data_IF_522081809427
#
_entry.id   IF_522081809427
#
_cell.length_a   1.000
_cell.length_b   1.000
_cell.length_c   1.000
_cell.angle_alpha   90.00
_cell.angle_beta   90.00
_cell.angle_gamma   90.00
#
_symmetry.space_group_name_H-M   'P 1'
#
loop_
_entity.id
_entity.type
_entity.pdbx_description
1 polymer ?
#
# COMPACT_ATOMS: atom_id res chain seq x y z
N UNK A 1 8.02 -9.26 5.10
CA UNK A 1 9.86 -9.51 4.72
C UNK A 1 9.95 -10.14 5.63
N UNK A 2 11.39 -10.79 5.43
CA UNK A 2 11.61 -11.42 6.49
C UNK A 2 12.93 -10.58 7.28
N UNK A 3 13.93 -11.30 7.73
CA UNK A 3 15.03 -10.88 8.44
C UNK A 3 16.17 -9.40 7.79
N UNK A 4 15.73 -9.76 6.65
CA UNK A 4 16.42 -8.13 5.57
C UNK A 4 15.22 -8.22 5.12
N UNK A 5 15.40 -6.52 5.36
CA UNK A 5 13.86 -5.46 4.58
C UNK A 5 14.14 -4.01 4.86
N UNK A 6 13.50 -3.52 3.60
CA UNK A 6 13.68 -1.90 3.73
C UNK A 6 13.33 -1.47 4.90
N UNK A 7 13.56 -1.43 6.02
CA UNK A 7 13.18 -0.87 6.99
C UNK A 7 14.65 -1.05 8.22
N UNK A 8 15.06 -2.47 7.85
CA UNK A 8 16.30 -2.85 8.81
C UNK A 8 17.53 -3.03 7.95
N UNK A 9 17.17 -2.55 6.53
CA UNK A 9 18.31 -2.58 5.26
C UNK A 9 19.36 -1.35 5.34
N UNK A 10 19.40 -0.47 6.80
CA UNK A 10 19.99 1.13 6.51
C UNK A 10 21.38 0.93 7.13
N UNK A 11 21.87 1.74 6.79
CA UNK A 11 23.21 2.14 7.35
C UNK A 11 23.21 2.58 9.12
N UNK A 12 23.68 2.08 10.14
CA UNK A 12 24.10 2.13 10.83
C UNK A 12 24.90 3.72 11.60
N UNK A 13 24.49 3.95 13.03
CA UNK A 13 24.89 5.29 13.08
C UNK A 13 26.38 5.76 12.78
N UNK A 14 27.36 4.50 12.89
CA UNK A 14 28.65 4.47 12.40
C UNK A 14 29.23 4.32 11.87
N UNK A 15 28.16 3.90 10.67
CA UNK A 15 28.58 3.99 8.95
C UNK A 15 28.55 4.99 8.78
N UNK A 16 26.92 6.02 8.77
CA UNK A 16 26.84 6.69 8.89
C UNK A 16 27.64 8.10 8.96
N UNK A 17 27.77 7.93 10.43
CA UNK A 17 29.46 9.36 10.58
C UNK A 17 30.71 8.57 10.44
N UNK A 18 31.31 7.58 9.47
CA UNK A 18 32.04 7.17 8.80
C UNK A 18 31.95 7.47 6.90
N UNK A 19 30.69 7.98 6.98
CA UNK A 19 31.18 8.82 5.01
C UNK A 19 31.70 9.56 5.20
N UNK A 20 32.74 9.50 3.87
CA UNK A 20 33.31 10.79 3.37
C UNK A 20 31.96 11.79 2.63
N UNK A 21 31.92 12.67 2.36
CA UNK A 21 31.28 13.96 1.96
C UNK A 21 31.70 13.85 0.17
N UNK A 22 32.92 13.85 0.37
CA UNK A 22 33.69 13.97 -1.18
C UNK A 22 33.13 12.81 -1.63
N UNK A 23 33.11 11.80 -1.51
CA UNK A 23 32.75 10.39 -1.56
C UNK A 23 31.24 10.59 -2.30
N UNK A 24 30.12 11.23 -1.29
CA UNK A 24 28.97 11.30 -2.11
C UNK A 24 28.87 12.47 -3.43
N UNK A 25 29.53 13.30 -2.95
CA UNK A 25 29.92 14.03 -3.91
C UNK A 25 30.33 13.43 -5.57
N UNK A 26 31.59 12.95 -5.12
CA UNK A 26 31.87 12.01 -6.78
C UNK A 26 30.81 11.14 -7.51
N UNK A 27 29.53 10.27 -6.38
CA UNK A 27 29.19 9.21 -6.70
C UNK A 27 27.83 10.32 -6.89
N UNK A 28 27.49 11.61 -6.78
CA UNK A 28 26.29 12.38 -7.57
C UNK A 28 27.13 12.81 -8.81
N UNK A 29 28.13 13.16 -9.49
CA UNK A 29 28.90 13.54 -10.40
C UNK A 29 28.88 12.14 -11.44
N UNK A 30 28.86 11.01 -10.44
CA UNK A 30 29.14 9.84 -11.29
C UNK A 30 27.72 9.55 -12.15
N UNK A 31 26.62 9.96 -11.17
CA UNK A 31 25.23 9.06 -11.97
C UNK A 31 25.03 9.16 -13.51
N UNK A 32 25.90 10.60 -14.22
CA UNK A 32 25.40 10.43 -15.58
C UNK A 32 25.94 9.40 -16.27
N UNK A 33 26.83 8.71 -15.80
CA UNK A 33 27.62 7.55 -16.43
C UNK A 33 26.63 6.27 -16.36
N UNK A 34 25.81 6.30 -15.93
CA UNK A 34 24.76 5.39 -15.77
C UNK A 34 23.61 5.29 -16.70
N UNK A 35 22.67 4.48 -17.18
CA UNK A 35 21.63 4.34 -18.45
C UNK A 35 20.71 5.32 -17.18
N UNK A 36 20.21 6.04 -18.30
CA UNK A 36 19.19 6.99 -17.78
C UNK A 36 18.08 6.97 -18.51
N UNK A 37 17.07 7.91 -17.66
CA UNK A 37 16.17 8.43 -19.04
C UNK A 37 15.84 9.53 -18.90
N UNK A 38 15.88 10.58 -19.34
CA UNK A 38 15.50 12.06 -19.71
C UNK A 38 14.26 12.15 -20.09
N UNK A 39 12.91 12.71 -19.22
CA UNK A 39 11.51 13.03 -19.50
C UNK A 39 11.44 14.82 -19.55
N UNK A 40 11.29 15.00 -20.86
CA UNK A 40 10.69 16.77 -21.00
C UNK A 40 9.09 16.87 -21.43
N UNK A 41 9.06 17.41 -20.55
CA UNK A 41 7.46 18.06 -21.05
C UNK A 41 7.36 20.30 -20.90
N UNK A 42 7.67 20.89 -22.02
CA UNK A 42 7.17 21.78 -22.40
C UNK A 42 7.40 22.61 -23.96
N UNK A 43 7.51 23.61 -24.10
CA UNK A 43 6.91 24.20 -25.61
C UNK A 43 8.13 23.86 -26.21
N UNK A 44 9.44 23.52 -26.06
CA UNK A 44 10.30 23.22 -27.28
C UNK A 44 9.97 21.93 -27.42
N UNK A 45 10.27 22.04 -28.77
CA UNK A 45 9.96 21.00 -29.74
C UNK A 45 11.13 19.72 -29.60
N UNK A 46 10.54 18.52 -29.73
CA UNK A 46 11.71 17.75 -29.66
C UNK A 46 13.05 17.61 -30.47
N UNK A 47 13.30 18.47 -31.28
CA UNK A 47 14.67 18.60 -31.62
C UNK A 47 15.32 19.85 -31.47
N UNK A 48 14.85 20.59 -30.94
CA UNK A 48 15.38 21.76 -29.87
C UNK A 48 16.19 21.34 -28.77
N UNK A 49 15.32 20.20 -28.10
CA UNK A 49 15.36 19.75 -26.85
C UNK A 49 16.57 18.78 -26.92
N UNK A 50 16.62 17.68 -27.95
CA UNK A 50 17.89 17.12 -28.45
C UNK A 50 18.93 17.96 -28.76
N UNK A 51 19.59 18.84 -29.37
CA UNK A 51 19.92 19.65 -29.68
C UNK A 51 20.68 20.41 -28.50
N UNK A 52 19.66 20.98 -27.03
CA UNK A 52 19.84 21.59 -26.21
C UNK A 52 20.85 20.49 -25.41
N UNK A 53 20.36 19.36 -25.49
CA UNK A 53 21.06 17.85 -24.51
C UNK A 53 22.42 17.46 -25.05
N UNK A 54 22.49 17.51 -26.51
CA UNK A 54 23.80 16.77 -27.17
C UNK A 54 24.79 18.18 -26.86
N UNK A 55 24.38 18.96 -26.83
CA UNK A 55 25.74 20.27 -26.43
C UNK A 55 25.97 20.07 -24.60
N UNK A 56 24.83 20.24 -23.96
CA UNK A 56 25.02 20.36 -22.84
C UNK A 56 24.85 19.36 -21.58
N UNK A 57 24.23 18.26 -22.05
CA UNK A 57 24.12 16.77 -21.26
C UNK A 57 25.50 15.94 -21.83
N UNK A 58 26.72 15.81 -21.41
CA UNK A 58 27.62 14.92 -21.37
C UNK A 58 27.75 13.96 -20.63
N UNK A 59 28.00 13.00 -21.50
CA UNK A 59 27.69 11.22 -20.97
C UNK A 59 29.01 10.45 -21.39
N UNK A 60 29.75 9.52 -20.90
CA UNK A 60 30.08 8.35 -22.22
C UNK A 60 29.68 8.08 -22.88
N UNK A 61 30.68 7.54 -24.53
CA UNK A 61 30.17 6.66 -25.25
C UNK A 61 29.39 5.60 -24.74
N UNK A 62 29.95 4.77 -23.91
CA UNK A 62 29.05 3.63 -23.59
C UNK A 62 28.39 4.19 -21.55
N UNK A 63 27.49 3.94 -21.62
CA UNK A 63 26.90 4.17 -20.13
C UNK A 63 27.23 2.72 -19.56
N UNK A 64 27.28 2.45 -18.51
CA UNK A 64 27.37 1.89 -17.20
C UNK A 64 25.19 1.13 -17.19
N UNK A 65 25.06 -0.12 -16.89
CA UNK A 65 24.18 -0.69 -16.89
C UNK A 65 24.01 -0.03 -15.37
N UNK A 66 22.22 0.12 -14.95
CA UNK A 66 21.98 0.44 -13.80
C UNK A 66 22.07 -1.07 -12.75
N UNK A 67 22.63 -0.48 -11.65
CA UNK A 67 22.52 -2.13 -10.83
C UNK A 67 21.37 -2.52 -10.41
N UNK A 68 21.02 -3.87 -10.20
CA UNK A 68 19.81 -4.74 -9.84
C UNK A 68 19.64 -3.71 -8.20
N UNK A 69 18.39 -3.41 -8.46
CA UNK A 69 17.91 -3.16 -7.01
C UNK A 69 18.01 -4.11 -5.90
N UNK A 70 18.05 -3.58 -4.85
CA UNK A 70 17.94 -4.90 -3.76
C UNK A 70 16.79 -5.31 -3.56
N UNK A 71 16.73 -6.91 -3.85
CA UNK A 71 15.25 -7.68 -3.44
C UNK A 71 15.14 -8.19 -2.11
N UNK A 72 13.49 -7.45 -1.68
CA UNK A 72 13.36 -7.74 -0.80
C UNK A 72 11.48 -8.59 -0.74
N UNK A 73 12.08 -10.18 -0.31
CA UNK A 73 11.27 -11.00 -0.30
C UNK A 73 10.13 -11.20 0.19
N UNK A 74 8.97 -10.42 -0.14
CA UNK A 74 7.55 -10.45 0.61
C UNK A 74 6.83 -12.24 1.29
N UNK A 75 6.97 -12.05 2.24
CA UNK A 75 6.38 -13.82 3.02
C UNK A 75 4.63 -13.79 2.56
N UNK A 76 4.80 -15.24 2.45
CA UNK A 76 3.42 -15.39 1.99
C UNK A 76 2.78 -14.89 3.62
N UNK A 77 1.52 -15.27 3.25
CA UNK A 77 0.34 -15.23 4.79
C UNK A 77 -0.57 -16.73 4.78
N UNK A 78 0.30 -17.53 4.49
CA UNK A 78 -0.43 -19.09 4.82
C UNK A 78 -1.28 -19.09 6.16
N UNK A 79 -0.55 -18.57 7.17
CA UNK A 79 -1.08 -19.21 8.72
C UNK A 79 -1.02 -17.57 9.20
N UNK A 80 -2.49 -17.93 9.98
CA UNK A 80 -2.65 -16.84 10.83
C UNK A 80 -1.35 -16.71 12.31
N UNK A 81 -0.51 -15.38 12.08
CA UNK A 81 0.45 -14.65 12.90
C UNK A 81 0.10 -13.39 13.78
N UNK A 82 0.09 -12.84 14.90
CA UNK A 82 0.45 -12.17 15.55
C UNK A 82 1.66 -11.86 16.14
N UNK A 83 2.22 -10.70 15.66
CA UNK A 83 3.51 -10.04 16.16
C UNK A 83 3.02 -8.49 17.16
N UNK A 84 3.69 -8.97 18.60
CA UNK A 84 3.29 -8.39 19.08
C UNK A 84 4.55 -6.35 19.90
N UNK A 85 4.23 -5.71 19.88
CA UNK A 85 5.51 -4.50 20.07
C UNK A 85 5.37 -3.67 21.26
N UNK A 86 5.60 -3.96 22.42
CA UNK A 86 5.23 -3.17 23.71
C UNK A 86 6.04 -2.21 23.55
N UNK A 87 4.92 -1.21 23.41
CA UNK A 87 5.34 0.53 23.38
C UNK A 87 4.84 1.52 24.46
N UNK A 88 5.14 2.34 25.08
CA UNK A 88 4.28 3.07 25.74
C UNK A 88 3.07 4.09 24.75
N UNK A 89 2.32 3.79 24.59
CA UNK A 89 1.07 4.77 24.52
C UNK A 89 -0.50 4.18 24.57
N UNK A 90 -1.07 5.86 24.93
CA UNK A 90 -2.55 5.71 25.18
C UNK A 90 -3.33 4.58 24.55
N UNK A 91 -3.36 4.74 22.99
CA UNK A 91 -4.11 3.58 21.75
C UNK A 91 -3.56 2.40 21.79
N UNK A 92 -3.97 0.99 21.63
CA UNK A 92 -3.54 0.34 20.96
C UNK A 92 -3.76 0.06 19.26
N UNK A 93 -3.06 0.15 18.67
CA UNK A 93 -3.18 -0.40 17.25
C UNK A 93 -3.00 -1.71 16.84
N UNK A 94 -3.97 -1.83 15.59
CA UNK A 94 -3.49 -3.40 14.85
C UNK A 94 -3.45 -3.15 13.82
N UNK A 95 -2.45 -3.90 12.92
CA UNK A 95 -2.59 -3.64 11.38
C UNK A 95 -2.75 -5.15 10.96
N UNK A 96 -3.58 -5.95 10.06
CA UNK A 96 -4.09 -7.18 9.77
C UNK A 96 -3.75 -6.68 8.14
N UNK A 97 -2.37 -7.69 7.78
CA UNK A 97 -2.13 -7.98 6.30
C UNK A 97 -2.65 -9.15 5.89
N UNK A 98 -2.67 -9.59 4.69
CA UNK A 98 -2.98 -10.58 3.76
C UNK A 98 -2.23 -10.09 2.37
N UNK A 99 -1.31 -11.04 2.37
CA UNK A 99 -1.11 -10.67 0.59
C UNK A 99 -1.76 -12.20 0.01
N UNK A 100 -2.15 -11.15 -1.02
CA UNK A 100 -2.90 -11.87 -1.75
C UNK A 100 -2.30 -12.21 -3.20
N UNK A 101 -2.69 -12.37 -4.76
CA UNK A 101 -2.04 -12.36 -6.09
C UNK A 101 -1.33 -11.76 -6.60
N UNK A 102 -0.22 -11.24 -7.37
CA UNK A 102 0.59 -10.68 -8.28
C UNK A 102 -0.69 -9.56 -8.99
N UNK A 103 -0.21 -8.55 -9.45
CA UNK A 103 -0.91 -7.62 -10.30
C UNK A 103 -1.87 -8.13 -11.26
N UNK A 104 -3.09 -8.06 -11.37
CA UNK A 104 -4.15 -8.36 -12.18
C UNK A 104 -4.90 -7.17 -12.29
N UNK A 105 -4.84 -6.68 -13.38
CA UNK A 105 -5.49 -5.34 -14.31
C UNK A 105 -7.18 -5.56 -13.81
N UNK A 106 -7.63 -6.57 -13.92
CA UNK A 106 -9.09 -6.92 -14.19
C UNK A 106 -9.47 -6.73 -12.28
N UNK A 107 -9.08 -7.01 -11.95
CA UNK A 107 -9.55 -6.63 -9.95
C UNK A 107 -9.51 -4.76 -9.68
N UNK A 108 -8.70 -4.15 -10.49
CA UNK A 108 -8.48 -2.71 -10.40
C UNK A 108 -9.64 -1.98 -9.72
N UNK A 109 -10.51 -2.15 -10.86
CA UNK A 109 -11.61 -1.48 -10.77
C UNK A 109 -12.59 -1.79 -9.37
N UNK A 110 -12.64 -3.14 -9.10
CA UNK A 110 -13.54 -4.15 -7.55
C UNK A 110 -12.63 -3.47 -6.83
N UNK A 111 -11.31 -3.79 -6.67
CA UNK A 111 -10.71 -3.31 -5.74
C UNK A 111 -10.74 -1.98 -5.02
N UNK A 112 -10.55 -0.81 -6.20
CA UNK A 112 -10.93 0.51 -5.72
C UNK A 112 -12.15 0.76 -5.46
N UNK A 113 -13.74 0.27 -5.93
CA UNK A 113 -15.03 0.31 -5.90
C UNK A 113 -15.09 -0.16 -4.28
N UNK A 114 -14.13 -1.56 -3.59
CA UNK A 114 -13.75 -2.00 -2.52
C UNK A 114 -14.03 -0.81 -1.49
N UNK A 115 -13.02 -0.62 -1.60
CA UNK A 115 -12.06 0.45 -0.90
C UNK A 115 -13.21 1.45 -0.37
N UNK A 116 -13.36 2.23 -1.78
CA UNK A 116 -14.79 3.52 -1.43
C UNK A 116 -15.85 2.90 -0.56
N UNK A 117 -16.20 1.66 -0.59
CA UNK A 117 -17.70 0.81 0.10
C UNK A 117 -17.22 1.03 1.19
N UNK A 118 -16.23 -0.14 1.24
CA UNK A 118 -16.09 -1.31 2.22
C UNK A 118 -15.37 -0.70 3.37
N UNK A 119 -14.06 0.01 3.01
CA UNK A 119 -13.22 0.30 4.27
C UNK A 119 -12.53 1.98 4.21
N UNK A 120 -12.67 2.80 3.49
CA UNK A 120 -11.89 4.29 2.80
C UNK A 120 -13.23 5.17 3.45
N UNK A 121 -12.85 6.23 4.10
CA UNK A 121 -14.12 7.17 4.22
C UNK A 121 -15.38 6.82 5.38
N UNK A 122 -15.86 8.09 5.54
CA UNK A 122 -16.71 8.32 6.70
C UNK A 122 -18.03 7.82 6.67
N UNK A 123 -18.09 7.30 4.96
CA UNK A 123 -19.37 6.76 4.68
C UNK A 123 -19.09 4.90 4.50
N UNK A 124 -18.05 4.61 4.74
CA UNK A 124 -17.65 2.93 4.54
C UNK A 124 -18.11 2.46 5.57
N UNK A 125 -18.76 0.92 4.98
CA UNK A 125 -19.31 0.14 6.07
C UNK A 125 -18.41 -0.18 7.43
N UNK A 126 -17.04 -0.13 7.36
CA UNK A 126 -16.27 -0.34 8.46
C UNK A 126 -16.28 0.67 9.45
N UNK A 127 -16.43 1.98 9.31
CA UNK A 127 -15.93 2.87 9.68
C UNK A 127 -17.69 3.05 10.51
N UNK A 128 -18.88 2.83 9.65
CA UNK A 128 -19.87 3.58 10.13
C UNK A 128 -20.49 2.10 11.34
N UNK A 129 -19.93 1.14 10.67
CA UNK A 129 -20.18 -0.07 12.06
C UNK A 129 -19.15 -0.35 13.44
N UNK A 130 -18.35 -0.15 13.10
CA UNK A 130 -17.37 -0.15 14.11
C UNK A 130 -16.78 1.11 15.03
N UNK A 131 -16.85 2.44 14.08
CA UNK A 131 -16.57 3.25 15.13
C UNK A 131 -18.44 4.22 15.10
N UNK A 132 -19.24 4.41 14.12
CA UNK A 132 -19.80 5.30 14.41
C UNK A 132 -21.00 4.67 15.51
N UNK A 133 -21.30 3.18 14.62
CA UNK A 133 -22.72 2.25 15.67
C UNK A 133 -22.06 2.16 17.19
N UNK A 134 -21.05 1.28 16.86
CA UNK A 134 -20.56 0.50 18.18
C UNK A 134 -19.86 1.12 18.87
N UNK A 135 -19.02 2.08 18.13
CA UNK A 135 -18.03 3.64 19.48
C UNK A 135 -17.07 1.98 19.71
N UNK A 136 -16.57 1.58 19.16
CA UNK A 136 -15.36 0.24 19.08
C UNK A 136 -14.00 0.97 19.32
N UNK A 137 -13.73 2.00 18.06
CA UNK A 137 -12.48 2.29 17.69
C UNK A 137 -12.40 3.77 17.31
N UNK A 138 -11.32 4.40 17.40
CA UNK A 138 -11.12 6.01 17.28
C UNK A 138 -10.84 6.22 15.59
N UNK A 139 -10.07 4.46 14.90
CA UNK A 139 -10.25 4.57 13.80
C UNK A 139 -9.92 3.34 13.06
N UNK A 140 -10.86 3.12 12.22
CA UNK A 140 -11.27 1.79 11.84
C UNK A 140 -11.35 1.87 10.03
N UNK A 141 -10.05 1.02 9.04
CA UNK A 141 -10.44 1.04 7.86
C UNK A 141 -10.06 -0.73 7.21
N UNK A 142 -10.47 -0.95 6.39
CA UNK A 142 -10.13 -2.09 5.57
C UNK A 142 -10.00 -1.86 4.14
N UNK A 143 -9.55 -2.37 3.32
CA UNK A 143 -9.06 -2.02 1.41
C UNK A 143 -8.71 -3.16 1.12
N UNK A 144 -8.35 -3.57 -0.24
CA UNK A 144 -7.52 -4.15 -1.01
C UNK A 144 -6.80 -2.96 -1.83
N UNK A 145 -5.41 -3.50 -1.76
CA UNK A 145 -4.67 -2.39 -2.02
C UNK A 145 -4.15 -2.75 -3.72
N UNK A 146 -4.23 -2.03 -4.46
CA UNK A 146 -3.54 -2.34 -5.88
C UNK A 146 -2.11 -2.22 -5.73
N UNK A 147 -1.20 -2.87 -6.52
CA UNK A 147 0.25 -2.50 -6.56
C UNK A 147 0.87 -1.48 -7.72
N UNK A 148 2.11 -1.33 -7.13
CA UNK A 148 2.83 -0.16 -8.20
C UNK A 148 3.09 -0.81 -9.45
N UNK A 149 3.71 -1.93 -8.87
CA UNK A 149 4.45 -2.91 -10.25
C UNK A 149 4.04 -4.17 -10.27
N UNK A 150 4.06 -4.65 -11.66
CA UNK A 150 3.43 -6.04 -12.58
C UNK A 150 4.17 -7.35 -11.23
N UNK A 151 5.01 -7.01 -11.13
CA UNK A 151 5.58 -8.24 -9.95
C UNK A 151 5.70 -8.30 -8.91
N UNK A 152 4.59 -7.09 -8.47
CA UNK A 152 4.50 -7.07 -6.84
C UNK A 152 2.80 -7.45 -6.63
N UNK A 153 2.64 -7.54 -5.34
CA UNK A 153 1.24 -8.21 -5.23
C UNK A 153 0.26 -7.34 -4.54
N UNK A 154 -0.93 -7.71 -4.42
CA UNK A 154 -2.13 -7.16 -4.19
C UNK A 154 -2.21 -7.06 -2.64
N UNK A 155 -2.79 -6.56 -1.82
CA UNK A 155 -2.51 -6.73 -0.28
C UNK A 155 -3.72 -6.60 0.29
N UNK A 156 -4.86 -7.30 0.76
CA UNK A 156 -5.70 -7.46 2.25
C UNK A 156 -5.53 -6.31 3.32
N UNK A 157 -5.73 -5.48 3.59
CA UNK A 157 -5.08 -4.59 4.62
C UNK A 157 -6.69 -4.25 5.88
N UNK A 158 -6.29 -4.38 6.47
CA UNK A 158 -7.47 -4.21 8.26
C UNK A 158 -6.61 -3.50 9.35
N UNK A 159 -7.20 -2.29 9.82
CA UNK A 159 -6.18 -1.76 10.68
C UNK A 159 -8.02 -0.85 11.37
N UNK A 160 -7.37 -0.49 13.06
CA UNK A 160 -7.69 -0.57 14.37
C UNK A 160 -6.51 -0.12 15.01
N UNK A 161 -7.24 1.10 15.05
CA UNK A 161 -6.58 2.34 16.44
C UNK A 161 -7.66 2.54 17.64
N UNK A 162 -7.86 1.86 18.54
CA UNK A 162 -8.86 1.76 19.69
C UNK A 162 -7.95 2.25 21.23
N UNK A 163 -8.83 2.19 22.01
CA UNK A 163 -8.17 1.42 23.44
C UNK A 163 -7.94 0.19 24.07
N UNK A 164 -7.52 -0.14 24.74
CA UNK A 164 -6.78 -1.18 24.89
C UNK A 164 -7.49 -2.47 25.32
N UNK A 165 -8.69 -2.02 26.13
CA UNK A 165 -9.73 -2.83 27.07
C UNK A 165 -10.83 -2.96 25.55
N UNK A 166 -10.95 -2.43 24.45
CA UNK A 166 -11.54 -2.57 23.37
C UNK A 166 -10.96 -3.34 22.14
N UNK A 167 -9.96 -3.79 22.63
CA UNK A 167 -9.18 -3.91 21.42
C UNK A 167 -9.88 -5.37 20.62
N UNK A 168 -10.19 -6.36 21.59
CA UNK A 168 -10.51 -8.03 21.64
C UNK A 168 -11.97 -7.62 20.38
N UNK A 169 -13.01 -6.83 21.16
CA UNK A 169 -14.64 -6.51 20.75
C UNK A 169 -14.07 -5.75 19.23
N UNK A 170 -13.48 -4.89 19.23
CA UNK A 170 -13.41 -4.37 17.88
C UNK A 170 -12.71 -4.76 16.45
N UNK A 171 -11.54 -5.99 17.28
CA UNK A 171 -10.92 -7.19 16.45
C UNK A 171 -11.96 -7.88 15.79
N UNK A 172 -12.72 -8.16 16.35
CA UNK A 172 -13.93 -9.58 16.50
C UNK A 172 -14.81 -8.67 15.38
N UNK A 173 -15.38 -6.93 15.79
CA UNK A 173 -16.06 -6.54 14.85
C UNK A 173 -15.66 -6.01 13.25
N UNK A 174 -14.39 -6.37 13.18
CA UNK A 174 -13.80 -5.96 11.86
C UNK A 174 -13.90 -7.08 11.27
N UNK A 175 -13.31 -8.51 11.99
CA UNK A 175 -13.12 -9.89 11.38
C UNK A 175 -14.87 -10.64 11.18
N UNK A 176 -15.65 -9.88 11.73
CA UNK A 176 -17.28 -10.26 11.29
C UNK A 176 -17.38 -9.64 10.00
N UNK A 177 -17.08 -8.13 9.88
CA UNK A 177 -17.34 -7.58 8.38
C UNK A 177 -16.55 -8.21 7.48
N UNK A 178 -15.53 -8.34 7.84
CA UNK A 178 -14.08 -9.51 6.68
C UNK A 178 -14.79 -10.85 6.66
N UNK A 179 -15.52 -11.78 7.42
CA UNK A 179 -16.26 -12.71 6.92
C UNK A 179 -17.57 -12.89 5.79
N UNK A 180 -18.39 -11.80 6.21
CA UNK A 180 -20.09 -11.26 5.61
C UNK A 180 -20.08 -9.73 5.16
N UNK A 181 -19.77 -9.47 3.94
CA UNK A 181 -20.17 -8.13 3.25
C UNK A 181 -21.62 -7.98 3.61
N UNK A 182 -21.78 -6.77 4.29
CA UNK A 182 -23.14 -6.30 4.54
C UNK A 182 -23.65 -5.54 2.82
N UNK A 183 -25.03 -6.02 2.60
CA UNK A 183 -25.45 -5.28 1.13
C UNK A 183 -26.05 -4.34 1.36
N UNK A 184 -25.76 -3.00 1.46
CA UNK A 184 -26.00 -1.43 1.64
C UNK A 184 -26.25 -0.88 0.44
N UNK A 185 -27.25 -0.76 -0.72
CA UNK A 185 -27.72 -0.11 -1.42
C UNK A 185 -27.02 1.29 -1.98
N UNK A 186 -27.47 2.03 -0.80
CA UNK A 186 -27.57 3.54 -0.91
C UNK A 186 -25.93 3.86 -0.52
N UNK A 187 -25.46 3.20 0.54
CA UNK A 187 -24.30 3.09 0.46
C UNK A 187 -22.92 3.06 -0.78
N UNK A 188 -23.40 1.79 -1.33
CA UNK A 188 -23.07 1.32 -2.52
C UNK A 188 -22.95 1.99 -3.79
N UNK A 189 -24.23 2.71 -3.69
CA UNK A 189 -24.10 3.94 -4.90
C UNK A 189 -23.32 5.43 -4.24
N UNK A 190 -23.29 5.42 -3.64
CA UNK A 190 -22.27 6.75 -3.26
C UNK A 190 -20.78 6.45 -3.27
N UNK A 191 -20.52 4.99 -3.13
CA UNK A 191 -18.82 4.94 -3.50
C UNK A 191 -18.84 5.09 -4.92
N UNK A 192 -19.64 3.87 -5.38
CA UNK A 192 -19.49 3.97 -6.68
C UNK A 192 -19.10 5.37 -7.72
N UNK A 193 -20.20 6.34 -7.21
CA UNK A 193 -20.53 7.70 -7.32
C UNK A 193 -19.00 8.28 -6.89
N UNK A 194 -18.38 8.10 -5.77
CA UNK A 194 -17.19 8.93 -5.51
C UNK A 194 -16.08 8.09 -6.01
N UNK A 195 -15.72 6.77 -6.38
CA UNK A 195 -14.92 6.39 -7.01
C UNK A 195 -14.79 7.10 -8.78
N UNK A 196 -15.88 7.16 -9.56
CA UNK A 196 -15.86 7.73 -10.38
C UNK A 196 -15.39 9.54 -10.87
N UNK A 197 -16.03 9.79 -9.60
CA UNK A 197 -15.50 11.12 -9.09
C UNK A 197 -14.22 11.78 -9.05
N UNK A 198 -13.60 10.69 -8.18
CA UNK A 198 -11.61 10.58 -7.95
C UNK A 198 -10.76 10.42 -9.29
N UNK A 199 -11.55 9.42 -10.53
CA UNK A 199 -10.68 9.23 -11.73
C UNK A 199 -11.37 11.24 -12.18
N UNK A 200 -12.58 11.51 -12.74
CA UNK A 200 -13.50 12.58 -13.02
C UNK A 200 -12.44 13.63 -12.86
N UNK A 201 -11.91 14.03 -11.14
CA UNK A 201 -11.40 14.96 -10.75
C UNK A 201 -9.66 15.16 -10.79
N UNK A 202 -9.24 14.02 -10.90
CA UNK A 202 -7.85 13.76 -10.76
C UNK A 202 -7.43 13.58 -12.29
N UNK A 203 -7.48 15.02 -12.88
CA UNK A 203 -6.50 14.80 -13.90
C UNK A 203 -5.46 15.33 -14.47
N UNK A 204 -4.71 14.14 -15.17
CA UNK A 204 -3.49 13.76 -15.33
C UNK A 204 -3.08 15.17 -16.41
N UNK A 205 -2.71 16.33 -15.88
CA UNK A 205 -2.18 17.21 -16.64
C UNK A 205 -0.60 17.78 -16.71
N UNK A 206 -0.11 18.56 -17.14
CA UNK A 206 1.52 19.23 -17.54
C UNK A 206 2.33 17.30 -17.57
N UNK A 207 3.61 18.04 -16.88
CA UNK A 207 4.79 16.65 -16.22
C UNK A 207 4.07 15.36 -15.88
N UNK A 208 2.71 15.62 -15.10
CA UNK A 208 2.52 14.26 -14.82
C UNK A 208 2.00 13.10 -15.39
N UNK A 209 1.30 13.57 -17.09
CA UNK A 209 1.70 12.90 -18.37
C UNK A 209 2.46 11.68 -17.90
N UNK A 210 4.20 12.42 -18.03
CA UNK A 210 5.00 11.57 -18.27
C UNK A 210 4.81 10.52 -17.44
N UNK A 211 4.91 10.67 -15.84
CA UNK A 211 4.64 10.21 -14.61
C UNK A 211 3.39 8.73 -14.77
N UNK A 212 2.18 9.36 -15.35
CA UNK A 212 1.38 8.09 -16.02
C UNK A 212 1.98 7.12 -16.58
N UNK A 213 2.77 7.75 -18.13
CA UNK A 213 3.24 6.70 -18.92
C UNK A 213 4.41 5.64 -18.14
N UNK A 214 5.25 6.16 -17.26
CA UNK A 214 6.02 5.12 -16.44
C UNK A 214 5.08 4.31 -15.54
N UNK A 215 4.20 4.53 -14.84
CA UNK A 215 3.34 3.83 -13.93
C UNK A 215 3.02 2.90 -14.92
N UNK A 216 2.10 3.32 -16.13
CA UNK A 216 1.73 2.69 -17.07
C UNK A 216 2.46 1.12 -16.92
N UNK A 217 3.74 1.34 -17.89
CA UNK A 217 4.76 0.34 -18.02
C UNK A 217 5.25 -0.26 -17.17
N UNK A 218 5.56 0.02 -15.51
CA UNK A 218 6.18 -0.29 -14.45
C UNK A 218 4.47 -1.54 -13.99
N UNK A 219 3.84 -1.08 -14.48
CA UNK A 219 2.41 -2.42 -14.93
C UNK A 219 2.50 -3.20 -15.51
N UNK A 220 3.30 -2.96 -16.84
CA UNK A 220 3.25 -3.89 -17.73
C UNK A 220 2.12 -3.49 -18.97
N UNK A 221 1.53 -2.28 -18.76
CA UNK A 221 0.56 -1.73 -19.54
C UNK A 221 1.07 -0.70 -20.60
N UNK A 222 0.23 -0.66 -21.77
CA UNK A 222 1.03 0.17 -22.70
C UNK A 222 -0.27 1.39 -23.25
N UNK A 223 -1.19 1.11 -21.93
CA UNK A 223 -2.42 1.92 -22.25
C UNK A 223 -2.54 2.66 -20.73
N UNK A 224 -3.35 3.99 -20.88
CA UNK A 224 -3.76 4.24 -19.47
C UNK A 224 -4.77 3.58 -19.10
N UNK A 225 -4.61 3.27 -17.33
CA UNK A 225 -5.01 2.37 -16.28
C UNK A 225 -6.51 3.02 -16.61
N UNK A 226 -7.03 3.64 -16.15
CA UNK A 226 -8.11 4.62 -16.16
C UNK A 226 -9.11 4.36 -17.32
N UNK A 227 -8.29 4.08 -18.45
CA UNK A 227 -8.87 4.37 -19.57
C UNK A 227 -9.81 3.01 -19.50
N UNK A 228 -9.71 1.51 -18.90
CA UNK A 228 -10.04 0.29 -18.64
C UNK A 228 -10.94 0.13 -16.96
N UNK A 229 -10.84 1.06 -16.48
CA UNK A 229 -10.92 1.10 -14.56
C UNK A 229 -12.04 1.97 -14.88
N UNK A 230 -12.35 3.21 -15.57
CA UNK A 230 -13.76 3.84 -15.47
C UNK A 230 -14.57 3.38 -16.42
N UNK A 231 -14.48 3.05 -17.33
CA UNK A 231 -15.76 1.66 -17.91
C UNK A 231 -16.45 0.81 -16.75
N UNK A 232 -15.42 0.05 -16.12
CA UNK A 232 -15.81 -1.09 -15.49
C UNK A 232 -16.31 -0.66 -14.75
N UNK A 233 -15.86 0.66 -13.80
CA UNK A 233 -16.58 1.23 -12.25
C UNK A 233 -18.15 1.27 -12.47
N UNK A 234 -18.22 2.05 -13.68
CA UNK A 234 -19.56 2.42 -14.69
C UNK A 234 -20.70 1.03 -14.14
N UNK A 235 -20.35 0.29 -14.48
CA UNK A 235 -20.84 -1.49 -15.01
C UNK A 235 -20.93 -1.90 -13.47
N UNK A 236 -20.18 -1.80 -12.77
CA UNK A 236 -19.92 -2.87 -11.23
C UNK A 236 -21.78 -2.86 -10.63
N UNK A 237 -22.04 -3.69 -10.03
CA UNK A 237 -23.02 -3.84 -9.01
C UNK A 237 -22.59 -4.28 -8.41
N UNK A 238 -23.46 -4.29 -7.05
CA UNK A 238 -23.06 -4.60 -5.58
C UNK A 238 -22.89 -6.72 -5.68
N UNK A 239 -23.47 -7.33 -6.57
CA UNK A 239 -23.43 -8.18 -6.57
C UNK A 239 -21.74 -9.00 -7.01
N UNK A 240 -21.52 -8.14 -8.15
CA UNK A 240 -20.07 -8.05 -8.74
C UNK A 240 -18.92 -7.61 -7.41
N UNK A 241 -19.10 -6.90 -6.77
CA UNK A 241 -18.71 -6.51 -5.73
C UNK A 241 -18.60 -7.26 -4.18
N UNK A 242 -19.65 -8.17 -4.10
CA UNK A 242 -20.07 -9.64 -3.15
C UNK A 242 -19.05 -10.97 -4.09
N UNK A 243 -19.04 -10.98 -5.51
CA UNK A 243 -18.10 -11.46 -5.66
C UNK A 243 -16.69 -11.33 -5.44
N UNK A 244 -16.57 -10.19 -5.57
CA UNK A 244 -15.11 -9.85 -5.51
C UNK A 244 -14.62 -9.86 -4.35
N UNK A 245 -15.54 -9.87 -2.94
CA UNK A 245 -15.15 -10.18 -1.43
C UNK A 245 -14.90 -11.09 -0.99
N UNK A 246 -16.32 -12.05 -1.99
CA UNK A 246 -15.88 -13.73 -1.56
C UNK A 246 -14.73 -14.54 -1.77
N UNK A 247 -14.40 -13.67 -3.07
CA UNK A 247 -12.89 -14.38 -3.53
C UNK A 247 -11.32 -14.00 -2.99
N UNK A 248 -11.65 -12.42 -2.87
CA UNK A 248 -10.70 -12.09 -2.30
C UNK A 248 -10.61 -11.54 -0.52
N UNK A 249 -11.56 -11.42 0.07
CA UNK A 249 -11.68 -10.85 0.98
C UNK A 249 -11.72 -11.97 2.11
N UNK A 250 -12.77 -12.90 1.87
CA UNK A 250 -13.30 -13.52 2.67
C UNK A 250 -12.43 -14.77 3.31
N UNK A 251 -12.33 -15.06 4.44
CA UNK A 251 -11.83 -16.49 5.40
C UNK A 251 -10.45 -16.41 4.41
N UNK A 252 -9.97 -15.15 4.83
CA UNK A 252 -7.92 -15.37 5.01
C UNK A 252 -7.50 -15.35 6.53
N UNK A 253 -5.84 -15.58 5.88
CA UNK A 253 -5.44 -15.76 7.49
C UNK A 253 -4.65 -14.56 6.96
N UNK A 254 -4.40 -13.97 8.23
CA UNK A 254 -3.67 -12.67 8.55
C UNK A 254 -2.37 -12.99 9.47
N UNK A 255 -1.57 -12.05 9.08
CA UNK A 255 -0.30 -11.77 9.52
C UNK A 255 -1.12 -10.18 10.43
N UNK A 256 -0.84 -10.47 11.58
CA UNK A 256 -1.16 -9.04 12.64
C UNK A 256 -0.54 -8.47 13.12
N UNK A 257 -0.06 -6.87 13.12
CA UNK A 257 1.05 -6.57 13.91
C UNK A 257 -0.01 -5.22 14.90
N UNK A 258 0.37 -5.60 16.07
CA UNK A 258 -0.27 -5.05 17.36
C UNK A 258 0.82 -4.15 18.00
N UNK A 259 0.86 -2.53 18.01
CA UNK A 259 1.56 -1.77 19.18
C UNK A 259 0.81 -1.31 20.04
N UNK A 260 1.11 -1.65 21.35
CA UNK A 260 0.18 -0.80 22.75
C UNK A 260 0.77 -1.65 23.73
N UNK A 261 0.50 -0.82 25.25
CA UNK A 261 1.11 -0.88 26.37
C UNK A 261 0.94 -2.64 26.77
N UNK A 262 1.16 -3.76 27.05
CA UNK A 262 1.57 -4.69 27.58
C UNK A 262 0.71 -5.23 28.66
N UNK A 263 0.92 -3.84 29.20
CA UNK A 263 -0.19 -4.14 30.98
C UNK A 263 -1.42 -3.61 30.47
N UNK A 264 -2.29 -3.19 29.54
CA UNK A 264 -3.74 -2.77 29.26
C UNK A 264 -3.74 -4.12 28.14
N UNK A 265 -2.99 -4.24 27.43
CA UNK A 265 -3.77 -5.10 26.11
C UNK A 265 -4.11 -6.40 26.71
N UNK A 266 -5.33 -7.46 26.24
CA UNK A 266 -5.78 -8.11 26.53
C UNK A 266 -5.03 -9.13 25.36
N UNK A 267 -3.79 -10.39 25.97
CA UNK A 267 -3.13 -11.01 25.38
C UNK A 267 -3.94 -12.03 25.32
N UNK A 268 -4.76 -12.40 25.77
CA UNK A 268 -5.58 -13.70 25.34
C UNK A 268 -6.43 -13.68 24.21
N UNK A 269 -6.73 -12.17 23.83
CA UNK A 269 -7.48 -11.86 22.27
C UNK A 269 -6.64 -11.90 21.46
N UNK A 270 -5.38 -11.23 21.79
CA UNK A 270 -4.24 -11.52 20.62
C UNK A 270 -4.42 -12.95 20.13
N UNK A 271 -4.20 -13.80 21.20
CA UNK A 271 -3.61 -15.52 21.06
C UNK A 271 -4.73 -16.01 20.42
N UNK A 272 -6.46 -15.27 20.83
CA UNK A 272 -7.31 -15.79 19.48
C UNK A 272 -7.08 -15.84 18.25
N UNK A 273 -6.35 -14.84 17.91
CA UNK A 273 -5.85 -14.46 16.58
C UNK A 273 -4.86 -15.18 15.57
N UNK A 274 -4.33 -16.06 16.67
CA UNK A 274 -2.68 -16.81 16.27
C UNK A 274 -1.72 -17.03 17.09
N UNK A 275 -0.77 -17.13 16.98
CA UNK A 275 0.25 -17.80 17.46
C UNK A 275 1.20 -15.93 17.89
N UNK A 276 1.00 -15.91 19.05
CA UNK A 276 2.05 -14.73 19.33
C UNK A 276 3.26 -14.37 19.64
N UNK A 277 3.91 -13.70 18.66
CA UNK A 277 5.52 -13.45 18.76
C UNK A 277 5.57 -11.67 19.24
N UNK A 278 6.34 -11.96 20.84
CA UNK A 278 6.69 -10.24 21.19
C UNK A 278 7.82 -9.92 20.30
N UNK A 279 7.89 -8.90 19.74
CA UNK A 279 9.15 -8.25 18.98
C UNK A 279 9.90 -6.55 20.17
N UNK A 280 10.89 -6.70 20.06
CA UNK A 280 11.30 -6.01 20.48
C UNK A 280 11.61 -4.27 19.77
N UNK A 281 11.77 -3.36 20.18
CA UNK A 281 12.20 -2.35 18.56
C UNK A 281 13.36 -2.31 17.80
N UNK A 282 14.37 -3.11 18.82
CA UNK A 282 15.58 -3.64 18.06
C UNK A 282 15.41 -4.43 17.10
N UNK A 283 14.37 -5.63 17.23
CA UNK A 283 14.33 -6.64 15.89
C UNK A 283 13.48 -5.78 15.07
N UNK A 284 12.57 -4.72 15.44
CA UNK A 284 11.97 -3.77 13.92
C UNK A 284 12.84 -2.80 13.33
N UNK A 285 13.51 -2.23 14.06
CA UNK A 285 14.30 -1.58 13.25
C UNK A 285 15.85 -1.35 13.47
N UNK A 286 16.45 -2.28 13.57
CA UNK A 286 17.58 -2.75 13.62
C UNK A 286 18.75 -2.27 14.57
N UNK A 287 18.07 -1.13 15.40
CA UNK A 287 19.06 -0.16 16.40
C UNK A 287 18.44 -0.15 17.25
#
# INVERSE_FOLDING_TARGET
>A
YGAVNPFNDLLSEEELRSIDPNALTDMLHGLTNYEHKILFYGPNSKESVKNILTQHHKVPEQLTPIPAPAEYLEIATDENKVYFCNYDMVQTELMMIHRGDEFNVELVAEANLFAQYFGAGLSSIVFQEIRESKALAYSAYAYYSNPQRHDDHHYLRGYIGTQADKLGDATSALLDLMSTMPKAEQQFGQAKISALKQIETNRTTGRNILWSQIRAKDLGLDYDLNSKVYPRLKELSIDDLESFFNENVKDRTYTNLVIGKREDTDMEALEALGPVKELSLEELFGY
#
